data_IF_026800738213
#
_entry.id   IF_026800738213
#
_cell.length_a   1.000
_cell.length_b   1.000
_cell.length_c   1.000
_cell.angle_alpha   90.00
_cell.angle_beta   90.00
_cell.angle_gamma   90.00
#
_symmetry.space_group_name_H-M   'P 1'
#
loop_
_entity.id
_entity.type
_entity.pdbx_description
1 polymer ?
#
# COMPACT_ATOMS: atom_id res chain seq x y z
N UNK A 1 3.11 15.12 6.17
CA UNK A 1 2.44 13.87 6.69
C UNK A 1 1.86 13.28 4.85
N UNK A 2 1.35 13.46 4.57
CA UNK A 2 0.98 12.76 3.28
C UNK A 2 1.87 13.53 1.97
N UNK A 3 2.10 15.15 2.01
CA UNK A 3 2.99 15.98 0.94
C UNK A 3 4.07 15.44 1.03
N UNK A 4 4.82 14.82 2.28
CA UNK A 4 6.31 13.79 2.60
C UNK A 4 6.34 12.76 1.61
N UNK A 5 4.97 12.34 2.07
CA UNK A 5 5.24 10.54 0.87
C UNK A 5 5.39 10.87 -0.40
N UNK A 6 4.41 12.22 -0.50
CA UNK A 6 4.36 12.21 -2.28
C UNK A 6 6.00 13.24 -2.35
N UNK A 7 6.53 13.64 -1.81
CA UNK A 7 8.37 13.77 -2.17
C UNK A 7 8.79 12.92 -2.16
N UNK A 8 8.67 12.11 -1.23
CA UNK A 8 9.34 10.55 -1.17
C UNK A 8 9.57 9.90 -2.55
N UNK A 9 7.84 9.97 -2.68
CA UNK A 9 8.12 9.34 -4.65
C UNK A 9 8.39 9.79 -5.85
N UNK A 10 8.62 11.16 -5.48
CA UNK A 10 9.29 12.11 -6.64
C UNK A 10 10.90 11.45 -6.71
N UNK A 11 11.54 11.13 -5.35
CA UNK A 11 12.87 11.29 -5.22
C UNK A 11 12.84 9.40 -6.27
N UNK A 12 14.01 9.41 -7.36
CA UNK A 12 14.33 8.32 -7.94
C UNK A 12 15.53 7.49 -6.93
N UNK A 13 15.62 6.64 -7.00
CA UNK A 13 16.95 5.70 -6.73
C UNK A 13 17.89 6.09 -7.80
N UNK A 14 19.36 5.99 -6.54
CA UNK A 14 20.33 5.87 -7.61
C UNK A 14 20.81 4.28 -8.21
N UNK A 15 21.33 4.75 -9.27
CA UNK A 15 22.18 3.27 -9.85
C UNK A 15 23.04 2.51 -8.63
N UNK A 16 23.46 3.25 -7.39
CA UNK A 16 23.70 2.18 -6.39
C UNK A 16 22.85 1.76 -5.27
N UNK A 17 21.83 2.49 -5.15
CA UNK A 17 20.64 2.25 -4.59
C UNK A 17 20.00 0.50 -5.08
N UNK A 18 20.11 0.86 -6.93
CA UNK A 18 19.18 -0.44 -7.45
C UNK A 18 20.24 -1.41 -7.19
N UNK A 19 21.58 -1.30 -7.57
CA UNK A 19 22.89 -2.36 -7.01
C UNK A 19 22.75 -2.65 -5.91
N UNK A 20 22.63 -1.60 -5.31
CA UNK A 20 22.21 -2.20 -3.45
C UNK A 20 21.15 -3.58 -3.78
N UNK A 21 20.15 -2.73 -4.04
CA UNK A 21 18.61 -3.84 -3.84
C UNK A 21 18.41 -5.19 -4.34
N UNK A 22 19.59 -5.09 -5.60
CA UNK A 22 20.18 -6.37 -6.20
C UNK A 22 20.80 -7.36 -5.33
N UNK A 23 21.76 -6.73 -5.10
CA UNK A 23 22.95 -7.83 -3.96
C UNK A 23 22.30 -8.31 -2.99
N UNK A 24 21.64 -7.50 -2.09
CA UNK A 24 21.02 -8.06 -1.14
C UNK A 24 19.69 -9.04 -1.41
N UNK A 25 18.87 -8.85 -2.56
CA UNK A 25 18.42 -10.39 -3.11
C UNK A 25 18.60 -11.45 -3.43
N UNK A 26 20.11 -11.05 -4.32
CA UNK A 26 20.45 -12.18 -4.59
C UNK A 26 21.68 -13.08 -3.28
N UNK A 27 21.47 -12.19 -2.34
CA UNK A 27 22.41 -12.89 -1.25
C UNK A 27 21.16 -13.59 -0.50
N UNK A 28 19.71 -12.70 -0.26
CA UNK A 28 19.25 -13.59 1.00
C UNK A 28 18.24 -14.51 0.17
N UNK A 29 17.90 -14.66 -1.31
CA UNK A 29 17.10 -15.72 -2.11
C UNK A 29 18.10 -16.38 -2.98
N UNK A 30 17.13 -17.49 -3.21
CA UNK A 30 17.96 -18.18 -4.71
C UNK A 30 18.00 -17.83 -5.95
N UNK A 31 19.20 -17.62 -6.74
CA UNK A 31 18.87 -17.22 -8.22
C UNK A 31 18.65 -18.26 -9.17
N UNK A 32 18.16 -18.13 -9.94
CA UNK A 32 17.41 -18.99 -10.99
C UNK A 32 19.04 -19.83 -11.50
N UNK A 33 18.89 -21.03 -11.65
CA UNK A 33 20.16 -21.80 -11.96
C UNK A 33 20.73 -21.52 -13.29
N UNK A 34 22.12 -21.14 -13.59
CA UNK A 34 22.00 -20.82 -14.71
C UNK A 34 22.28 -18.87 -15.09
N UNK A 35 21.46 -18.43 -14.13
CA UNK A 35 21.68 -16.65 -14.48
C UNK A 35 23.24 -16.29 -14.52
N UNK A 36 23.12 -15.45 -15.10
CA UNK A 36 24.31 -14.77 -15.09
C UNK A 36 24.60 -13.56 -14.17
N UNK A 37 25.68 -13.24 -13.19
CA UNK A 37 25.29 -12.51 -12.16
C UNK A 37 25.44 -11.05 -12.60
N UNK A 38 26.06 -10.88 -13.48
CA UNK A 38 26.48 -9.20 -14.34
C UNK A 38 25.51 -9.17 -14.77
N UNK A 39 25.01 -10.01 -15.60
CA UNK A 39 24.27 -9.61 -16.98
C UNK A 39 22.87 -9.40 -16.21
N UNK A 40 22.37 -10.10 -15.17
CA UNK A 40 21.28 -10.05 -13.75
C UNK A 40 21.14 -8.66 -13.26
N UNK A 41 22.42 -8.62 -12.80
CA UNK A 41 22.74 -7.05 -11.86
C UNK A 41 21.99 -5.87 -13.11
N UNK A 42 22.30 -5.59 -14.40
CA UNK A 42 22.34 -4.44 -15.36
C UNK A 42 21.01 -4.52 -15.73
N UNK A 43 20.47 -6.24 -15.68
CA UNK A 43 19.15 -5.93 -15.93
C UNK A 43 18.20 -5.52 -15.27
N UNK A 44 18.67 -6.00 -13.99
CA UNK A 44 17.91 -4.93 -12.32
C UNK A 44 17.84 -3.49 -12.38
N UNK A 45 19.12 -2.96 -13.46
CA UNK A 45 19.27 -1.30 -13.51
C UNK A 45 18.33 -0.74 -14.25
N UNK A 46 18.51 -1.31 -15.54
CA UNK A 46 17.54 -1.21 -16.60
C UNK A 46 16.20 -1.06 -16.23
N UNK A 47 15.58 -2.06 -15.58
CA UNK A 47 13.72 -2.42 -15.25
C UNK A 47 13.57 -1.20 -13.78
N UNK A 48 14.68 -1.25 -13.20
CA UNK A 48 14.54 -0.16 -12.07
C UNK A 48 14.70 1.10 -12.40
N UNK A 49 14.87 1.19 -13.04
CA UNK A 49 15.34 2.85 -13.92
C UNK A 49 14.33 3.96 -13.56
N UNK A 50 13.81 4.63 -12.75
CA UNK A 50 13.09 5.62 -12.84
C UNK A 50 12.06 5.21 -11.72
N UNK A 51 12.17 4.00 -11.12
CA UNK A 51 11.91 3.58 -10.00
C UNK A 51 11.99 4.72 -8.49
N UNK A 52 11.40 5.06 -7.37
CA UNK A 52 11.37 6.01 -6.50
C UNK A 52 12.29 4.97 -5.36
N UNK A 53 12.90 5.68 -4.74
CA UNK A 53 14.43 5.53 -3.95
C UNK A 53 13.45 4.85 -2.65
N UNK A 54 12.06 5.26 -2.30
CA UNK A 54 12.00 4.51 -0.93
C UNK A 54 10.92 3.49 -1.74
N UNK A 55 10.24 3.53 -2.67
CA UNK A 55 9.42 2.18 -2.90
C UNK A 55 10.71 0.96 -3.62
N UNK A 56 11.38 1.46 -3.92
CA UNK A 56 13.13 0.08 -4.07
C UNK A 56 12.93 -0.17 -2.51
N UNK A 57 13.20 0.49 -1.85
CA UNK A 57 13.68 0.36 -0.49
C UNK A 57 12.66 -0.92 0.36
N UNK A 58 11.48 -0.14 0.52
CA UNK A 58 10.16 -0.92 0.45
C UNK A 58 9.79 -2.28 0.35
N UNK A 59 10.18 -2.28 -1.42
CA UNK A 59 9.92 -3.78 -2.22
C UNK A 59 10.94 -5.12 -1.83
N UNK A 60 12.14 -4.47 -1.75
CA UNK A 60 13.56 -4.96 -1.54
C UNK A 60 13.09 -5.77 0.04
N UNK A 61 12.80 -4.78 1.00
CA UNK A 61 12.59 -5.15 2.24
C UNK A 61 11.06 -6.41 2.41
N UNK A 62 9.99 -6.08 1.91
CA UNK A 62 8.75 -6.76 1.25
C UNK A 62 8.91 -8.24 0.87
N UNK A 63 9.98 -7.78 -0.19
CA UNK A 63 10.48 -9.57 -0.99
C UNK A 63 11.28 -10.76 -0.13
N UNK A 64 12.41 -10.01 0.71
CA UNK A 64 12.98 -10.69 1.85
C UNK A 64 12.11 -10.97 2.72
N UNK A 65 11.33 -10.23 3.44
CA UNK A 65 10.40 -10.60 4.52
C UNK A 65 8.70 -11.85 3.86
N UNK A 66 9.25 -12.38 2.57
CA UNK A 66 8.21 -13.16 2.13
C UNK A 66 6.89 -12.33 2.37
N UNK A 67 6.96 -11.00 2.36
CA UNK A 67 5.46 -10.10 2.16
C UNK A 67 5.23 -9.47 0.61
N UNK A 68 6.06 -10.26 -0.07
CA UNK A 68 5.86 -9.12 -1.43
C UNK A 68 4.72 -10.03 -1.65
N UNK A 69 3.27 -9.31 -1.98
CA UNK A 69 2.33 -10.19 -2.70
C UNK A 69 2.62 -10.62 -4.40
N UNK A 70 2.51 -11.96 -4.43
CA UNK A 70 2.67 -12.02 -6.46
C UNK A 70 4.29 -12.38 -6.32
N UNK A 71 4.95 -12.35 -5.21
CA UNK A 71 6.52 -12.57 -5.74
C UNK A 71 6.57 -13.95 -5.01
N UNK A 72 7.63 -14.60 -5.37
CA UNK A 72 8.46 -16.02 -4.95
C UNK A 72 8.86 -15.76 -3.76
N UNK A 73 8.54 -16.29 -2.64
CA UNK A 73 9.38 -16.13 -0.92
C UNK A 73 10.73 -16.89 -1.09
N UNK A 74 11.15 -17.57 -2.01
CA UNK A 74 12.27 -18.84 -2.11
C UNK A 74 13.12 -17.91 -3.68
N UNK A 75 12.95 -17.99 -4.56
CA UNK A 75 13.74 -17.39 -5.41
C UNK A 75 13.27 -15.89 -5.64
N UNK A 76 14.45 -15.62 -6.34
CA UNK A 76 14.87 -14.05 -6.56
C UNK A 76 13.74 -13.74 -7.72
N UNK A 77 13.44 -12.46 -7.73
CA UNK A 77 12.04 -12.30 -8.32
C UNK A 77 12.59 -11.86 -9.88
N UNK A 78 11.91 -12.44 -11.11
CA UNK A 78 12.54 -11.81 -12.25
C UNK A 78 12.82 -10.27 -11.91
N UNK A 79 13.36 -9.23 -13.25
CA UNK A 79 13.14 -7.89 -13.18
C UNK A 79 11.80 -7.62 -13.47
N UNK A 80 10.95 -7.89 -14.30
CA UNK A 80 9.56 -7.70 -14.95
C UNK A 80 8.84 -7.69 -13.53
N UNK A 81 8.97 -8.86 -12.56
CA UNK A 81 8.11 -9.34 -11.90
C UNK A 81 7.67 -8.26 -9.90
N UNK A 82 9.44 -7.89 -10.43
CA UNK A 82 9.74 -7.21 -9.41
C UNK A 82 9.66 -5.43 -9.59
N UNK A 83 9.56 -5.19 -10.89
CA UNK A 83 9.49 -3.56 -11.22
C UNK A 83 7.88 -3.49 -11.03
N UNK A 84 6.97 -4.90 -11.59
CA UNK A 84 5.54 -4.38 -11.70
C UNK A 84 5.27 -4.20 -10.09
N UNK A 85 5.77 -5.33 -8.96
CA UNK A 85 5.59 -5.11 -7.51
C UNK A 85 5.55 -3.83 -7.19
N UNK A 86 7.17 -2.81 -7.53
CA UNK A 86 7.26 -1.97 -7.39
C UNK A 86 6.42 -0.22 -7.96
N UNK A 87 6.09 -1.03 -9.23
CA UNK A 87 4.51 -0.17 -9.96
C UNK A 87 3.41 0.35 -8.56
N UNK A 88 3.29 -1.34 -8.80
CA UNK A 88 2.09 -1.29 -7.90
C UNK A 88 1.83 -1.14 -6.38
N UNK A 89 3.13 -0.65 -5.85
CA UNK A 89 3.32 -0.24 -4.74
C UNK A 89 3.47 1.30 -4.42
N UNK A 90 3.64 2.07 -5.78
CA UNK A 90 3.90 2.92 -5.74
C UNK A 90 2.33 4.12 -5.93
N UNK A 91 1.54 2.77 -7.17
CA UNK A 91 0.48 3.41 -7.44
C UNK A 91 -0.62 3.24 -5.89
N UNK A 92 -0.47 2.12 -5.18
CA UNK A 92 -0.87 1.85 -4.06
C UNK A 92 -1.04 3.72 -3.03
N UNK A 93 0.43 3.92 -2.96
CA UNK A 93 0.59 4.63 -2.54
C UNK A 93 -0.48 6.26 -2.12
N UNK A 94 0.57 6.53 -3.77
CA UNK A 94 -0.72 7.76 -4.80
C UNK A 94 -2.01 7.74 -4.62
N UNK A 95 -2.75 6.67 -4.71
CA UNK A 95 -4.00 6.53 -4.84
C UNK A 95 -4.34 6.96 -3.21
N UNK A 96 -3.74 6.11 -1.86
CA UNK A 96 -3.85 6.23 -0.60
C UNK A 96 -3.70 7.67 -0.11
N UNK A 97 -2.82 8.87 -0.92
CA UNK A 97 -2.39 9.70 -0.32
C UNK A 97 -3.04 10.68 -1.44
N UNK A 98 -3.93 10.49 -2.33
CA UNK A 98 -4.88 11.49 -3.22
C UNK A 98 -6.33 11.28 -2.43
N UNK A 99 -6.55 9.84 -1.87
CA UNK A 99 -8.24 9.79 -1.16
C UNK A 99 -7.66 10.64 0.13
N UNK A 100 -6.89 10.77 1.22
CA UNK A 100 -6.76 11.09 2.30
C UNK A 100 -6.78 13.19 1.59
N UNK A 101 -6.14 13.32 0.67
CA UNK A 101 -6.05 14.54 0.73
C UNK A 101 -7.42 15.19 0.03
N UNK A 102 -8.16 14.51 -1.01
CA UNK A 102 -9.79 14.70 -1.30
C UNK A 102 -10.87 14.60 -0.21
N UNK A 103 -10.35 13.77 1.26
CA UNK A 103 -11.31 13.74 2.44
C UNK A 103 -10.75 14.97 3.44
N UNK A 104 -9.87 15.15 3.26
CA UNK A 104 -8.80 16.48 4.44
C UNK A 104 -9.66 18.19 3.18
N UNK A 105 -10.01 17.88 1.91
CA UNK A 105 -10.49 19.02 0.91
C UNK A 105 -12.07 18.85 1.16
N UNK A 106 -12.93 17.89 1.70
CA UNK A 106 -14.37 17.64 1.47
C UNK A 106 -14.47 18.80 2.50
N UNK A 107 -15.20 20.10 2.19
CA UNK A 107 -15.81 20.83 3.32
C UNK A 107 -16.68 20.10 4.12
N UNK A 108 -16.92 20.10 5.55
CA UNK A 108 -17.92 19.66 6.38
C UNK A 108 -18.96 19.98 6.10
N UNK A 109 -19.80 19.53 5.02
CA UNK A 109 -21.02 19.98 4.31
C UNK A 109 -22.32 18.76 5.24
N UNK A 110 -21.75 17.15 5.62
CA UNK A 110 -22.37 16.32 5.76
C UNK A 110 -22.77 16.01 7.44
N UNK A 111 -21.90 17.03 8.24
CA UNK A 111 -22.01 16.88 9.81
C UNK A 111 -23.11 17.71 10.04
N UNK A 112 -24.04 18.29 9.89
CA UNK A 112 -25.13 19.06 9.59
C UNK A 112 -26.19 18.32 9.66
N UNK A 113 -26.55 17.45 8.36
CA UNK A 113 -27.63 16.88 8.07
C UNK A 113 -28.12 15.63 8.88
N UNK A 114 -27.09 14.91 9.18
CA UNK A 114 -27.14 13.72 9.68
C UNK A 114 -28.14 13.83 10.97
N UNK A 115 -27.81 15.11 12.23
CA UNK A 115 -28.06 15.29 13.38
C UNK A 115 -29.87 15.58 13.45
N UNK A 116 -30.26 15.80 12.16
CA UNK A 116 -31.94 16.26 12.43
C UNK A 116 -33.52 15.11 11.66
N UNK A 117 -32.46 13.78 11.63
CA UNK A 117 -33.40 12.65 11.40
C UNK A 117 -33.94 11.38 11.97
N UNK A 118 -33.62 11.65 13.39
CA UNK A 118 -34.33 10.52 13.97
C UNK A 118 -35.71 11.84 14.75
N UNK A 119 -36.77 11.37 14.00
CA UNK A 119 -37.97 12.15 14.71
C UNK A 119 -38.36 11.67 15.66
N UNK A 120 -38.86 12.87 16.40
CA UNK A 120 -39.45 12.24 18.50
C UNK A 120 -40.32 10.72 18.07
N UNK A 121 -40.80 10.98 17.25
CA UNK A 121 -41.86 9.54 17.18
C UNK A 121 -41.08 8.45 17.06
N UNK A 122 -40.11 8.64 16.34
CA UNK A 122 -39.14 7.07 15.81
C UNK A 122 -38.46 6.61 17.44
N UNK A 123 -38.45 7.52 18.43
CA UNK A 123 -37.56 6.77 19.59
C UNK A 123 -38.27 6.83 20.55
N UNK A 124 -40.04 7.04 20.35
CA UNK A 124 -40.94 7.09 20.98
C UNK A 124 -41.69 5.60 20.64
N UNK A 125 -41.42 5.78 19.45
CA UNK A 125 -42.05 4.39 19.30
C UNK A 125 -41.38 2.88 19.24
N UNK A 126 -39.61 3.33 19.40
CA UNK A 126 -39.00 2.08 19.46
C UNK A 126 -39.02 1.79 20.99
N UNK A 127 -38.97 3.08 22.27
CA UNK A 127 -39.19 2.90 23.91
C UNK A 127 -40.50 2.11 23.69
N UNK A 128 -41.63 2.20 23.19
CA UNK A 128 -42.70 1.24 23.62
C UNK A 128 -43.10 0.45 23.22
N UNK A 129 -42.21 0.27 22.26
CA UNK A 129 -41.82 -1.72 21.69
C UNK A 129 -41.06 -2.42 22.72
N UNK A 130 -39.81 -1.32 23.38
CA UNK A 130 -38.95 -2.18 24.13
C UNK A 130 -39.53 -2.42 25.90
N UNK A 131 -40.48 -1.45 25.88
CA UNK A 131 -41.69 -1.47 27.55
C UNK A 131 -42.62 -2.91 27.27
N UNK A 132 -43.22 -2.82 26.23
CA UNK A 132 -44.34 -4.35 26.09
C UNK A 132 -43.32 -5.34 25.70
N UNK A 133 -42.05 -5.70 25.18
CA UNK A 133 -40.92 -7.07 25.14
C UNK A 133 -40.49 -7.27 26.87
N UNK A 134 -40.42 -6.33 27.37
CA UNK A 134 -40.10 -6.76 29.31
C UNK A 134 -41.15 -6.73 29.78
N UNK A 135 -42.25 -6.66 29.55
CA UNK A 135 -43.68 -6.67 30.38
C UNK A 135 -44.23 -7.62 29.77
N UNK A 136 -44.09 -8.51 29.06
CA UNK A 136 -44.64 -9.83 28.43
C UNK A 136 -43.16 -10.77 28.72
N UNK A 137 -41.85 -10.84 29.27
CA UNK A 137 -40.95 -11.56 29.87
C UNK A 137 -40.86 -12.05 31.17
N UNK A 138 -42.25 -11.96 31.86
CA UNK A 138 -42.78 -12.70 33.47
C UNK A 138 -43.63 -13.09 33.20
#
# INVERSE_FOLDING_TARGET
MVNDALKKLKKKATEEEIQTAYFVLSSGLKSQLGSDEKSTSVAYFYALDGVSSWVLQTATKDALKGKAEGLNTTFMPSTADFYHYCEKLENRIRTRASCILKNLQKPELESKERGKRITSDHLEAFQQELRKVFETAK
#
